data_IF_699667846770
#
_entry.id   IF_699667846770
#
_cell.length_a   1.000
_cell.length_b   1.000
_cell.length_c   1.000
_cell.angle_alpha   90.00
_cell.angle_beta   90.00
_cell.angle_gamma   90.00
#
_symmetry.space_group_name_H-M   'P 1'
#
loop_
_entity.id
_entity.type
_entity.pdbx_description
1 polymer ?
#
# COMPACT_ATOMS: atom_id res chain seq x y z
N UNK A 1 7.00 -14.34 -5.16
CA UNK A 1 6.17 -13.40 -5.17
C UNK A 1 4.74 -13.67 -6.25
N UNK A 2 3.68 -13.27 -6.34
CA UNK A 2 2.81 -13.23 -7.10
C UNK A 2 2.21 -12.01 -7.31
N UNK A 3 1.43 -11.43 -6.63
CA UNK A 3 1.72 -9.72 -7.09
C UNK A 3 1.95 -8.71 -5.77
N UNK A 4 2.49 -7.40 -6.58
CA UNK A 4 2.81 -6.58 -5.23
C UNK A 4 1.63 -5.29 -5.42
N UNK A 5 1.66 -4.63 -4.08
CA UNK A 5 0.15 -4.31 -4.00
C UNK A 5 0.20 -3.11 -3.32
N UNK A 6 0.28 -1.43 -3.50
CA UNK A 6 0.71 -0.45 -2.91
C UNK A 6 -0.55 0.16 -2.28
N UNK A 7 -0.47 0.03 -1.17
CA UNK A 7 -2.07 0.67 -0.49
C UNK A 7 -1.43 2.02 0.37
N UNK A 8 -3.17 2.65 0.32
CA UNK A 8 -3.24 3.94 1.25
C UNK A 8 -3.37 3.91 2.50
N UNK A 9 -2.82 4.24 3.59
CA UNK A 9 -3.58 4.14 4.96
C UNK A 9 -2.88 5.77 5.51
N UNK A 10 -3.88 6.13 6.30
CA UNK A 10 -3.53 7.36 6.78
C UNK A 10 -3.00 8.26 6.16
N UNK A 11 -3.10 8.94 4.71
CA UNK A 11 -2.36 9.26 4.04
C UNK A 11 -1.16 9.17 3.18
N UNK A 12 -0.77 8.27 3.67
CA UNK A 12 0.69 7.64 3.13
C UNK A 12 0.60 5.75 2.52
N UNK A 13 1.21 5.81 1.45
CA UNK A 13 1.40 4.29 0.57
C UNK A 13 2.14 3.23 1.71
N UNK A 14 1.82 1.96 1.52
CA UNK A 14 2.15 1.06 2.08
C UNK A 14 2.70 -0.10 0.90
N UNK A 15 3.48 -0.63 0.90
CA UNK A 15 3.85 -1.44 -0.03
C UNK A 15 4.08 -2.73 0.40
N UNK A 16 3.02 -3.94 -0.38
CA UNK A 16 3.06 -5.15 -0.04
C UNK A 16 3.63 -6.68 -1.15
N UNK A 17 4.58 -6.91 -0.68
CA UNK A 17 4.24 -8.32 -1.78
C UNK A 17 3.57 -9.51 -1.39
N UNK A 18 2.38 -9.83 -1.72
CA UNK A 18 1.41 -10.97 -1.88
C UNK A 18 2.04 -12.64 -2.48
N UNK A 19 2.27 -13.30 -1.89
CA UNK A 19 2.61 -14.62 -1.87
C UNK A 19 0.86 -15.65 -2.21
N UNK A 20 0.20 -15.40 -2.75
CA UNK A 20 -1.26 -16.13 -3.27
C UNK A 20 -1.65 -17.33 -2.51
N UNK A 21 -0.61 -18.29 -3.28
CA UNK A 21 0.07 -19.38 -3.01
C UNK A 21 0.16 -19.97 -1.75
N UNK A 22 0.83 -19.17 -0.85
CA UNK A 22 0.90 -19.81 0.31
C UNK A 22 0.36 -18.65 1.37
N UNK A 23 -0.84 -17.95 1.05
CA UNK A 23 -1.69 -16.52 2.00
C UNK A 23 -1.35 -16.18 2.86
N UNK A 24 0.68 -16.00 2.32
CA UNK A 24 0.97 -14.77 3.13
C UNK A 24 1.43 -13.61 2.19
N UNK A 25 1.30 -12.19 3.02
CA UNK A 25 1.84 -10.77 2.63
C UNK A 25 3.11 -10.58 3.81
N UNK A 26 3.98 -9.92 2.83
CA UNK A 26 4.86 -9.12 3.51
C UNK A 26 5.17 -7.45 2.78
N UNK A 27 5.08 -7.05 4.47
CA UNK A 27 5.96 -5.49 3.90
C UNK A 27 7.04 -5.20 3.37
N UNK A 28 6.91 -4.41 2.30
CA UNK A 28 8.28 -4.18 2.18
C UNK A 28 8.35 -2.39 2.57
N UNK A 29 9.43 -2.85 3.32
CA UNK A 29 10.58 -1.94 3.84
C UNK A 29 11.70 -1.56 3.21
N UNK A 30 12.35 -0.19 2.94
CA UNK A 30 13.84 -0.20 2.62
C UNK A 30 14.68 -0.18 3.94
N UNK A 31 15.65 -0.94 3.18
CA UNK A 31 16.69 -1.33 3.93
C UNK A 31 17.36 -0.38 4.82
N UNK A 32 17.60 0.80 4.42
CA UNK A 32 18.20 1.76 5.04
C UNK A 32 17.38 2.66 6.44
N UNK A 33 16.46 2.26 6.96
CA UNK A 33 16.11 2.88 8.30
C UNK A 33 15.27 4.05 8.04
N UNK A 34 15.14 4.81 6.85
CA UNK A 34 14.37 5.55 6.56
C UNK A 34 13.21 5.30 6.24
N UNK A 35 11.97 5.62 7.26
CA UNK A 35 11.05 5.03 7.71
C UNK A 35 10.09 6.58 6.16
N UNK A 36 10.37 5.98 4.98
CA UNK A 36 9.88 6.63 4.16
C UNK A 36 8.61 5.92 4.01
N UNK A 37 8.05 6.05 4.79
CA UNK A 37 5.96 6.99 4.39
C UNK A 37 6.36 7.62 2.86
N UNK A 38 5.45 6.50 2.14
CA UNK A 38 5.82 6.72 0.76
C UNK A 38 4.45 7.99 0.71
N UNK A 39 4.76 8.99 0.73
CA UNK A 39 4.03 10.05 0.54
C UNK A 39 3.44 9.95 -0.66
N UNK A 40 4.34 9.76 -1.86
CA UNK A 40 3.26 9.52 -3.08
C UNK A 40 3.13 8.38 -3.78
N UNK A 41 2.18 7.54 -4.50
CA UNK A 41 2.67 6.74 -5.51
C UNK A 41 3.93 6.95 -6.54
N UNK A 42 4.27 8.05 -6.71
CA UNK A 42 5.41 8.17 -7.71
C UNK A 42 6.68 7.46 -6.99
N UNK A 43 7.07 7.58 -5.83
CA UNK A 43 7.72 7.42 -5.13
C UNK A 43 7.93 5.51 -5.06
N UNK A 44 7.07 5.48 -4.55
CA UNK A 44 6.54 3.82 -4.56
C UNK A 44 6.18 2.67 -5.94
N UNK A 45 6.06 3.63 -6.89
CA UNK A 45 6.48 3.17 -8.29
C UNK A 45 7.48 3.16 -8.36
N UNK A 46 8.54 3.88 -8.06
CA UNK A 46 10.16 4.17 -8.74
C UNK A 46 10.60 3.20 -7.57
N UNK A 47 10.45 3.00 -6.65
CA UNK A 47 11.01 1.91 -5.66
C UNK A 47 11.08 0.46 -6.39
N UNK A 48 9.48 0.03 -6.75
CA UNK A 48 8.84 -0.94 -7.27
C UNK A 48 10.03 -1.25 -8.34
N UNK A 49 9.97 -0.38 -9.72
CA UNK A 49 10.87 -0.38 -10.68
C UNK A 49 12.73 0.02 -10.64
N UNK A 50 13.02 0.26 -9.72
CA UNK A 50 14.35 0.30 -8.71
C UNK A 50 14.76 -1.58 -8.44
N UNK A 51 13.40 -2.56 -8.16
CA UNK A 51 13.89 -3.54 -7.92
C UNK A 51 12.81 -4.42 -8.60
N UNK A 52 13.07 -4.40 -9.66
CA UNK A 52 12.69 -4.67 -10.95
C UNK A 52 10.81 -5.30 -11.20
N UNK A 53 10.27 -5.17 -10.47
CA UNK A 53 8.65 -4.47 -10.34
C UNK A 53 8.08 -3.71 -11.59
N UNK A 54 7.91 -3.95 -12.28
CA UNK A 54 6.86 -3.25 -13.42
C UNK A 54 5.60 -3.37 -13.33
N UNK A 55 4.60 -4.26 -12.66
CA UNK A 55 3.32 -4.11 -12.89
C UNK A 55 2.88 -4.21 -11.20
N UNK A 56 1.86 -3.63 -10.43
CA UNK A 56 1.37 -3.57 -9.02
C UNK A 56 0.17 -3.73 -9.19
N UNK A 57 -0.79 -3.12 -8.30
CA UNK A 57 -2.01 -2.90 -8.22
C UNK A 57 -2.28 -1.69 -7.06
N UNK A 58 -2.56 -1.05 -7.15
CA UNK A 58 -2.67 0.28 -6.10
C UNK A 58 -4.23 0.20 -5.34
N UNK A 59 -4.04 0.11 -4.04
CA UNK A 59 -5.74 -0.04 -3.01
C UNK A 59 -5.50 1.52 -2.67
N UNK A 60 -6.43 1.99 -2.93
CA UNK A 60 -7.35 3.21 -2.06
C UNK A 60 -7.84 3.25 -0.82
N UNK A 61 -7.75 3.48 0.54
CA UNK A 61 -8.56 3.04 1.54
C UNK A 61 -9.61 4.04 0.91
N UNK A 62 -10.90 3.20 0.27
CA UNK A 62 -12.01 3.73 0.44
C UNK A 62 -12.25 4.76 1.75
N UNK A 63 -12.36 5.44 2.09
CA UNK A 63 -12.72 6.31 3.05
C UNK A 63 -14.19 5.69 2.88
N UNK A 64 -14.77 4.86 3.21
CA UNK A 64 -16.18 4.64 3.80
C UNK A 64 -15.93 4.73 5.14
N UNK A 65 -15.67 5.97 5.59
CA UNK A 65 -16.03 6.48 7.32
C UNK A 65 -16.86 7.40 6.99
N UNK A 66 -18.24 7.23 7.39
CA UNK A 66 -19.23 8.04 8.24
C UNK A 66 -20.50 8.04 7.33
N UNK A 67 -21.07 7.52 6.98
CA UNK A 67 -22.47 8.23 6.49
C UNK A 67 -23.54 7.30 7.02
N UNK A 68 -24.18 8.31 8.32
CA UNK A 68 -25.90 8.22 9.07
C UNK A 68 -25.48 7.31 10.23
N UNK A 69 -25.17 7.55 11.21
CA UNK A 69 -25.91 7.20 12.55
C UNK A 69 -25.91 8.92 13.80
N UNK A 70 -26.33 10.20 13.10
CA UNK A 70 -26.29 11.04 13.92
C UNK A 70 -27.78 11.43 13.37
N UNK A 71 -28.81 10.54 13.64
CA UNK A 71 -30.03 11.04 13.81
C UNK A 71 -31.00 10.96 14.98
N UNK A 72 -30.44 12.28 16.09
CA UNK A 72 -31.05 12.52 17.10
C UNK A 72 -32.74 12.56 17.14
N UNK A 73 -33.43 12.08 18.32
CA UNK A 73 -34.34 12.67 18.12
C UNK A 73 -34.55 12.23 20.02
#
# INVERSE_FOLDING_TARGET
>A
MDEFVVQRFGGVYHLFAVNRRAGVSYFLQERRGDYKTWLSLDRAAAFLSGIGVSRFTVRFEDNKHAEKDDRGH
#
